data_IF_544407074349
#
_entry.id   IF_544407074349
#
_cell.length_a   1.000
_cell.length_b   1.000
_cell.length_c   1.000
_cell.angle_alpha   90.00
_cell.angle_beta   90.00
_cell.angle_gamma   90.00
#
_symmetry.space_group_name_H-M   'P 1'
#
loop_
_entity.id
_entity.type
_entity.pdbx_description
1 polymer ?
#
# COMPACT_ATOMS: atom_id res chain seq x y z
N UNK A 1 -4.89 6.99 8.81
CA UNK A 1 -3.61 6.67 9.06
C UNK A 1 -2.84 7.47 8.67
N UNK A 2 -1.92 7.65 9.92
CA UNK A 2 -1.06 9.50 9.60
C UNK A 2 0.47 9.12 9.89
N UNK A 3 1.33 9.17 8.87
CA UNK A 3 2.61 9.42 9.24
C UNK A 3 3.42 10.19 8.37
N UNK A 4 4.75 10.58 8.45
CA UNK A 4 5.41 11.68 8.05
C UNK A 4 5.85 12.08 6.82
N UNK A 5 5.99 10.76 6.21
CA UNK A 5 6.22 10.51 5.05
C UNK A 5 6.70 9.00 4.77
N UNK A 6 7.22 8.83 2.91
CA UNK A 6 7.73 7.72 2.67
C UNK A 6 8.64 7.33 2.75
N UNK A 7 9.45 5.73 2.96
CA UNK A 7 10.94 5.52 3.46
C UNK A 7 11.13 5.10 2.14
N UNK A 8 11.86 5.60 1.09
CA UNK A 8 12.23 4.84 0.00
C UNK A 8 13.63 4.73 -0.35
N UNK A 9 14.46 3.70 -1.02
CA UNK A 9 15.39 3.50 -1.13
C UNK A 9 15.32 3.29 -1.93
N UNK A 10 16.81 2.58 -3.12
CA UNK A 10 16.75 1.81 -4.61
C UNK A 10 16.27 0.96 -4.39
N UNK A 11 16.45 0.33 -3.02
CA UNK A 11 15.32 -1.61 -3.42
C UNK A 11 14.47 -1.61 -3.37
N UNK A 12 13.47 -0.69 -2.63
CA UNK A 12 12.20 -0.87 -2.41
C UNK A 12 11.95 0.16 -3.95
N UNK A 13 12.24 1.06 -4.08
CA UNK A 13 11.84 1.44 -5.38
C UNK A 13 11.47 0.30 -6.68
N UNK A 14 12.64 -0.03 -6.56
CA UNK A 14 12.76 -1.34 -7.94
C UNK A 14 11.79 -2.36 -7.80
N UNK A 15 11.85 -2.76 -6.47
CA UNK A 15 11.06 -4.12 -5.78
C UNK A 15 9.51 -3.77 -6.49
N UNK A 16 9.10 -2.69 -6.26
CA UNK A 16 7.61 -2.06 -5.95
C UNK A 16 7.24 -1.63 -7.42
N UNK A 17 8.24 -0.93 -8.44
CA UNK A 17 7.93 -0.84 -9.82
C UNK A 17 7.77 -2.01 -10.83
N UNK A 18 8.44 -2.84 -9.86
CA UNK A 18 8.34 -4.49 -11.09
C UNK A 18 7.20 -4.76 -11.72
N UNK A 19 5.75 -4.84 -11.14
CA UNK A 19 5.29 -5.21 -12.24
C UNK A 19 4.47 -3.72 -12.48
N UNK A 20 5.16 -3.04 -12.94
CA UNK A 20 4.05 -1.95 -13.71
C UNK A 20 3.61 -0.87 -12.98
N UNK A 21 3.80 -0.99 -11.65
CA UNK A 21 3.20 0.65 -11.41
C UNK A 21 4.31 1.41 -10.39
N UNK A 22 3.71 2.70 -10.75
CA UNK A 22 4.55 4.17 -10.73
C UNK A 22 4.29 3.96 -9.05
N UNK A 23 5.98 4.87 -8.68
CA UNK A 23 5.87 5.62 -7.26
C UNK A 23 4.74 6.18 -6.91
N UNK A 24 4.15 7.57 -8.19
CA UNK A 24 3.24 8.48 -7.72
C UNK A 24 2.22 7.51 -7.57
N UNK A 25 1.79 6.24 -8.43
CA UNK A 25 0.32 5.66 -8.06
C UNK A 25 0.32 5.19 -6.33
N UNK A 26 1.19 4.21 -6.35
CA UNK A 26 1.52 4.24 -4.66
C UNK A 26 1.16 5.22 -3.60
N UNK A 27 2.13 5.86 -3.95
CA UNK A 27 1.81 7.49 -2.79
C UNK A 27 0.33 7.96 -3.06
N UNK A 28 -0.11 7.84 -4.04
CA UNK A 28 -1.82 8.58 -4.36
C UNK A 28 -2.53 7.58 -3.26
N UNK A 29 -2.34 6.16 -3.60
CA UNK A 29 -3.02 5.33 -2.57
C UNK A 29 -3.34 5.52 -1.50
N UNK A 30 -2.34 6.08 -1.16
CA UNK A 30 -2.45 6.24 0.22
C UNK A 30 -2.41 7.85 0.83
N UNK A 31 -2.87 8.98 -0.17
CA UNK A 31 -3.44 9.95 -0.12
C UNK A 31 -5.20 10.43 0.15
N UNK A 32 -6.02 9.13 -0.47
CA UNK A 32 -7.06 8.44 -0.15
C UNK A 32 -7.30 7.62 0.82
N UNK A 33 -8.75 6.87 0.31
CA UNK A 33 -9.02 5.60 1.67
C UNK A 33 -8.76 4.71 0.53
N UNK A 34 -7.82 3.91 1.52
CA UNK A 34 -7.67 2.60 1.96
C UNK A 34 -7.70 1.36 2.56
N UNK A 35 -8.23 0.18 2.25
CA UNK A 35 -8.28 -0.55 3.34
C UNK A 35 -7.01 -1.35 3.58
N UNK A 36 -6.67 -1.69 5.00
CA UNK A 36 -5.70 -2.05 5.22
C UNK A 36 -5.91 -3.09 6.15
N UNK A 37 -5.63 -3.93 5.92
CA UNK A 37 -5.52 -5.28 6.93
C UNK A 37 -3.60 -5.76 6.97
N UNK A 38 -3.93 -7.06 8.13
CA UNK A 38 -2.38 -7.35 8.35
C UNK A 38 -1.93 -8.24 7.31
N UNK A 39 -0.82 -8.42 6.98
CA UNK A 39 0.10 -9.19 5.97
C UNK A 39 0.58 -10.50 7.32
N UNK A 40 -0.26 -11.24 7.74
CA UNK A 40 0.45 -12.40 8.72
C UNK A 40 1.11 -13.44 7.95
N UNK A 41 1.05 -13.71 6.67
CA UNK A 41 1.85 -14.76 6.11
C UNK A 41 3.60 -13.64 5.99
N UNK A 42 3.36 -12.79 5.79
CA UNK A 42 4.74 -12.62 5.07
C UNK A 42 5.67 -11.30 6.65
N UNK A 43 5.05 -11.31 7.87
CA UNK A 43 5.42 -10.32 9.03
C UNK A 43 6.01 -11.15 10.15
N UNK A 44 7.48 -12.19 9.45
CA UNK A 44 8.10 -12.41 10.32
C UNK A 44 9.17 -11.53 11.10
N UNK A 45 9.90 -10.90 10.89
CA UNK A 45 11.29 -9.98 11.72
C UNK A 45 10.29 -8.69 11.99
N UNK A 46 9.26 -7.97 10.97
CA UNK A 46 8.80 -7.05 11.60
C UNK A 46 7.15 -7.36 10.45
N UNK A 47 5.99 -6.25 11.21
CA UNK A 47 4.88 -6.34 10.85
C UNK A 47 4.69 -5.62 9.55
N UNK A 48 4.34 -6.57 8.46
CA UNK A 48 3.64 -5.73 7.53
C UNK A 48 2.21 -6.08 7.31
N UNK A 49 1.81 -5.16 6.29
CA UNK A 49 0.16 -4.42 6.35
C UNK A 49 0.35 -4.53 4.45
N UNK A 50 -1.31 -4.79 4.49
CA UNK A 50 -1.35 -5.04 3.19
C UNK A 50 -2.69 -3.56 2.85
N UNK A 51 -2.36 -2.57 1.75
CA UNK A 51 -3.58 -1.59 1.96
C UNK A 51 -3.60 -2.06 0.53
N UNK A 52 -5.39 -1.71 -0.33
CA UNK A 52 -5.90 -2.12 -1.21
C UNK A 52 -6.95 -0.87 -1.46
N UNK A 53 -6.43 -0.23 -2.74
CA UNK A 53 -6.90 1.01 -2.76
C UNK A 53 -7.00 1.17 -4.49
N UNK A 54 -7.83 2.25 -4.77
CA UNK A 54 -7.91 2.89 -6.27
C UNK A 54 -7.07 4.02 -6.11
N UNK A 55 -6.39 3.93 -7.47
CA UNK A 55 -5.45 5.31 -7.51
C UNK A 55 -5.89 6.28 -8.10
N UNK A 56 -5.35 7.40 -8.33
CA UNK A 56 -5.66 8.75 -8.78
C UNK A 56 -6.43 8.34 -9.92
N UNK A 57 -5.71 7.42 -10.71
CA UNK A 57 -6.22 7.18 -12.18
C UNK A 57 -6.93 6.32 -12.59
N UNK A 58 -7.52 5.35 -11.12
CA UNK A 58 -8.66 4.58 -11.32
C UNK A 58 -8.24 3.05 -10.99
N UNK A 59 -7.11 3.30 -11.10
CA UNK A 59 -6.81 1.63 -10.98
C UNK A 59 -6.59 0.72 -9.37
N UNK A 60 -7.21 -0.65 -9.61
CA UNK A 60 -7.06 -0.74 -8.20
C UNK A 60 -5.76 -1.62 -8.20
N UNK A 61 -5.40 -1.11 -6.91
CA UNK A 61 -3.41 -1.31 -6.32
C UNK A 61 -3.70 -2.04 -5.17
N UNK A 62 -3.00 -2.83 -4.76
CA UNK A 62 -2.77 -3.53 -3.80
C UNK A 62 -0.85 -3.18 -3.38
N UNK A 63 -0.93 -2.69 -1.94
CA UNK A 63 0.72 -2.56 -1.97
C UNK A 63 1.03 -3.11 -0.58
N UNK A 64 1.84 -3.62 -0.55
CA UNK A 64 2.22 -4.31 1.14
C UNK A 64 3.31 -3.56 1.27
N UNK A 65 3.36 -3.06 2.63
CA UNK A 65 4.08 -1.92 3.37
C UNK A 65 4.45 -2.65 4.52
N UNK A 66 5.58 -1.56 5.54
CA UNK A 66 5.89 -1.30 7.02
C UNK A 66 5.76 0.05 7.20
N UNK A 67 5.92 -0.02 8.73
CA UNK A 67 5.82 1.53 9.00
C UNK A 67 7.18 1.29 10.05
N UNK A 68 8.11 2.36 9.49
CA UNK A 68 9.60 2.81 10.60
C UNK A 68 9.50 3.78 11.34
N UNK A 69 9.62 3.54 12.67
CA UNK A 69 10.32 4.48 13.33
C UNK A 69 11.70 5.40 13.13
N UNK A 70 11.81 6.73 12.64
CA UNK A 70 12.65 7.30 12.65
C UNK A 70 12.65 8.54 13.20
N UNK A 71 13.81 8.88 14.47
CA UNK A 71 13.83 10.34 15.24
C UNK A 71 12.52 10.19 15.47
N UNK A 72 11.55 9.77 15.46
CA UNK A 72 10.36 9.87 16.53
C UNK A 72 9.22 10.39 15.65
N UNK A 73 10.00 9.96 14.46
CA UNK A 73 8.48 9.99 13.26
C UNK A 73 8.36 8.88 12.69
N UNK A 74 7.13 8.81 12.31
CA UNK A 74 6.53 7.65 11.74
C UNK A 74 6.50 7.94 10.18
N UNK A 75 7.16 6.79 9.37
CA UNK A 75 7.27 6.61 7.86
C UNK A 75 6.62 5.02 7.65
N UNK A 76 6.36 5.27 6.41
CA UNK A 76 5.78 4.30 5.87
C UNK A 76 6.66 3.83 4.43
N UNK A 77 6.97 2.40 4.72
CA UNK A 77 7.75 2.01 4.07
C UNK A 77 7.62 1.38 3.20
N UNK A 78 6.94 1.66 1.43
CA UNK A 78 6.18 0.36 0.65
C UNK A 78 7.36 -0.73 0.40
N UNK A 79 6.89 -1.97 0.69
CA UNK A 79 7.72 -3.02 0.10
C UNK A 79 7.61 -3.67 -0.90
N UNK A 80 6.31 -3.75 -1.94
CA UNK A 80 5.82 -4.24 -2.55
C UNK A 80 4.70 -3.94 -3.56
N UNK A 81 4.21 -3.89 -4.71
CA UNK A 81 2.97 -2.91 -5.12
C UNK A 81 2.63 -4.02 -6.53
N UNK A 82 1.28 -4.02 -7.01
CA UNK A 82 1.13 -4.63 -8.06
C UNK A 82 -0.64 -4.37 -7.90
N UNK A 83 -1.12 -4.59 -9.30
CA UNK A 83 -2.59 -4.23 -9.35
C UNK A 83 -3.47 -5.72 -9.02
N UNK A 84 -4.32 -5.34 -8.30
CA UNK A 84 -4.97 -6.46 -7.72
C UNK A 84 -5.69 -7.50 -8.81
N UNK A 85 -5.70 -9.03 -7.99
CA UNK A 85 -6.23 -10.08 -9.29
C UNK A 85 -7.42 -9.64 -9.11
N UNK A 86 -8.35 -10.47 -9.82
CA UNK A 86 -9.77 -10.46 -9.30
C UNK A 86 -10.59 -10.93 -8.27
N UNK A 87 -9.75 -11.86 -7.52
CA UNK A 87 -10.10 -12.44 -6.39
C UNK A 87 -10.26 -10.94 -5.48
N UNK A 88 -8.87 -10.15 -5.32
CA UNK A 88 -8.91 -9.39 -4.26
C UNK A 88 -9.72 -7.87 -4.63
N UNK A 89 -9.86 -7.82 -5.98
CA UNK A 89 -10.66 -6.80 -6.45
C UNK A 89 -12.46 -7.11 -5.86
N UNK A 90 -12.83 -8.34 -5.79
CA UNK A 90 -13.95 -8.69 -5.51
C UNK A 90 -13.69 -8.44 -3.90
N UNK A 91 -13.08 -8.70 -3.13
CA UNK A 91 -12.83 -8.50 -1.77
C UNK A 91 -12.73 -6.64 -1.51
N UNK A 92 -12.28 -6.47 -1.89
CA UNK A 92 -11.92 -4.86 -1.86
C UNK A 92 -13.34 -3.87 -2.27
N UNK A 93 -14.10 -4.61 -3.17
CA UNK A 93 -15.14 -3.82 -3.33
C UNK A 93 -16.56 -4.25 -2.38
N UNK A 94 -16.33 -5.77 -1.78
CA UNK A 94 -17.19 -5.91 -0.51
C UNK A 94 -16.57 -5.30 0.64
N UNK A 95 -16.05 -4.98 0.75
CA UNK A 95 -15.05 -4.76 2.15
C UNK A 95 -14.94 -2.81 2.58
N UNK A 96 -14.55 -2.68 1.61
CA UNK A 96 -14.29 -1.21 1.41
C UNK A 96 -15.26 -0.45 1.79
N UNK A 97 -14.89 0.65 2.43
CA UNK A 97 -15.47 1.63 2.81
C UNK A 97 -16.69 2.53 1.60
N UNK A 98 -17.89 2.77 1.99
CA UNK A 98 -18.61 3.06 0.67
C UNK A 98 -18.07 4.64 0.78
N UNK A 99 -17.54 5.54 -0.10
CA UNK A 99 -17.16 6.69 -0.10
C UNK A 99 -17.92 7.55 -0.88
N UNK A 100 -19.41 6.90 -1.83
CA UNK A 100 -19.77 7.92 -2.19
C UNK A 100 -21.14 7.88 -1.51
N UNK A 101 -21.53 8.84 -1.96
CA UNK A 101 -22.75 9.28 -1.15
C UNK A 101 -23.82 9.65 -1.54
#
# INVERSE_FOLDING_TARGET
MEFSGFDWDSGNRAKCQKHGVSIHEIESLFSGIALVSPDVEHSENEERLKAFGTTARGRKLLVVFTLRRKNGEMFLRPISARYMHRKEVAYYEKEAPDVEE
#
